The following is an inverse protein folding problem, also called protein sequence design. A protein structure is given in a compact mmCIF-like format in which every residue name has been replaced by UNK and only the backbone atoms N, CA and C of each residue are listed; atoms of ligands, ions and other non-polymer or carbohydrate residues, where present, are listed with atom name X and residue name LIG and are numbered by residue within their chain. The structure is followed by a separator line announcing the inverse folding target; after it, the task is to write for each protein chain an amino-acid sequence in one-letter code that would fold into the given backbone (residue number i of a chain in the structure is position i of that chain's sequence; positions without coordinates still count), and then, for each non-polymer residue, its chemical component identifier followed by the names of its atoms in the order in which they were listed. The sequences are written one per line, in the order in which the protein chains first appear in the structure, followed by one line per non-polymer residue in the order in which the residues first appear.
data_IF_498523337854
#
_entry.id   IF_498523337854
#
_cell.length_a   1.000
_cell.length_b   1.000
_cell.length_c   1.000
_cell.angle_alpha   90.00
_cell.angle_beta   90.00
_cell.angle_gamma   90.00
#
_symmetry.space_group_name_H-M   'P 1'
#
loop_
_entity.id
_entity.type
_entity.pdbx_description
1 polymer ?
#
# COMPACT_ATOMS: atom_id res chain seq x y z
N UNK A 1 -12.12 2.72 -22.50
CA UNK A 1 -11.24 1.90 -21.43
C UNK A 1 -12.07 0.52 -21.31
N UNK A 2 -11.31 -0.78 -21.93
CA UNK A 2 -12.03 -2.18 -21.83
C UNK A 2 -11.52 -2.50 -20.52
N UNK A 3 -12.63 -3.41 -20.02
CA UNK A 3 -12.27 -4.16 -18.80
C UNK A 3 -11.18 -4.99 -18.08
N UNK A 4 -10.72 -5.75 -19.32
CA UNK A 4 -9.13 -5.75 -19.48
C UNK A 4 -8.07 -4.96 -18.62
N UNK A 5 -7.86 -4.08 -19.61
CA UNK A 5 -7.11 -2.90 -19.17
C UNK A 5 -7.40 -2.22 -17.79
N UNK A 6 -8.46 -2.00 -17.25
CA UNK A 6 -9.18 -1.12 -16.35
C UNK A 6 -8.64 -2.61 -14.77
N UNK A 7 -8.95 -3.70 -15.30
CA UNK A 7 -8.56 -5.01 -14.14
C UNK A 7 -6.48 -4.92 -14.04
N UNK A 8 -5.83 -4.55 -15.03
CA UNK A 8 -4.63 -4.77 -15.04
C UNK A 8 -4.10 -3.28 -13.96
N UNK A 9 -4.53 -1.98 -14.84
CA UNK A 9 -4.76 -1.46 -14.19
C UNK A 9 -4.44 -1.03 -11.96
N UNK A 10 -5.89 -1.69 -12.09
CA UNK A 10 -6.31 -1.88 -10.52
C UNK A 10 -5.16 -2.80 -9.67
N UNK A 11 -5.31 -3.51 -10.50
CA UNK A 11 -4.32 -4.83 -9.87
C UNK A 11 -3.01 -4.03 -9.33
N UNK A 12 -1.98 -3.73 -10.55
CA UNK A 12 -0.70 -2.68 -10.39
C UNK A 12 -1.11 -1.15 -9.30
N UNK A 13 -1.98 -0.74 -9.19
CA UNK A 13 -1.89 0.50 -7.91
C UNK A 13 -2.91 -0.16 -6.92
N UNK A 14 -2.97 -1.67 -6.80
CA UNK A 14 -3.11 -2.18 -5.64
C UNK A 14 -1.72 -2.76 -5.00
N UNK A 15 -0.68 -2.79 -6.09
CA UNK A 15 0.83 -3.62 -5.23
C UNK A 15 0.90 -3.25 -4.44
N UNK A 16 1.30 -1.68 -4.39
CA UNK A 16 1.97 -1.34 -3.29
C UNK A 16 1.29 -1.30 -1.40
N UNK A 17 -0.12 -1.42 -1.51
CA UNK A 17 -1.03 -1.68 -0.89
C UNK A 17 -0.81 -2.76 -0.03
N UNK A 18 -0.54 -3.89 -1.15
CA UNK A 18 -0.28 -5.27 -0.93
C UNK A 18 0.86 -5.51 -0.22
N UNK A 19 1.94 -4.47 -0.43
CA UNK A 19 3.21 -5.00 -0.03
C UNK A 19 3.07 -4.33 1.44
N UNK A 20 2.62 -3.53 1.67
CA UNK A 20 2.39 -2.98 2.82
C UNK A 20 1.40 -3.67 3.69
N UNK A 21 0.44 -4.10 3.46
CA UNK A 21 -0.54 -4.71 3.89
C UNK A 21 0.42 -6.07 4.57
N UNK A 22 0.79 -6.88 3.21
CA UNK A 22 1.90 -7.79 4.01
C UNK A 22 2.82 -7.74 4.84
N UNK A 23 3.43 -6.67 5.10
CA UNK A 23 4.78 -6.04 6.08
C UNK A 23 4.05 -5.87 7.68
N UNK A 24 2.78 -5.30 7.66
CA UNK A 24 1.53 -4.88 8.57
C UNK A 24 1.14 -6.27 8.89
N UNK A 25 1.24 -7.62 8.06
CA UNK A 25 0.48 -8.89 8.62
C UNK A 25 1.87 -9.51 8.67
N UNK A 26 3.39 -9.48 8.70
CA UNK A 26 4.18 -10.02 9.12
C UNK A 26 5.06 -9.63 10.73
N UNK A 27 4.45 -8.25 10.88
CA UNK A 27 4.30 -7.77 12.36
C UNK A 27 3.32 -8.26 13.29
N UNK A 28 1.81 -8.78 13.07
CA UNK A 28 1.32 -9.22 13.76
C UNK A 28 1.51 -10.86 14.37
N UNK A 29 1.48 -10.51 15.80
CA UNK A 29 1.59 -11.93 16.43
C UNK A 29 0.35 -12.86 16.03
N UNK A 30 -0.63 -12.18 16.25
CA UNK A 30 -1.74 -12.81 16.19
C UNK A 30 -2.71 -12.32 14.85
N UNK A 31 -3.41 -13.38 14.20
CA UNK A 31 -4.48 -13.03 12.92
C UNK A 31 -5.60 -12.71 14.20
N UNK A 32 -6.43 -11.10 13.50
CA UNK A 32 -7.66 -10.47 14.14
C UNK A 32 -8.24 -10.31 12.73
N UNK A 33 -9.32 -10.65 12.85
CA UNK A 33 -10.12 -10.63 11.22
C UNK A 33 -10.28 -8.78 11.21
N UNK A 34 -10.24 -8.36 12.83
CA UNK A 34 -10.52 -6.95 12.61
C UNK A 34 -9.11 -6.24 12.46
N UNK A 35 -8.33 -6.96 12.38
CA UNK A 35 -7.06 -5.71 12.03
C UNK A 35 -7.22 -6.11 10.22
N UNK A 36 -7.00 -7.02 9.67
CA UNK A 36 -7.46 -7.49 8.49
C UNK A 36 -8.40 -6.52 7.66
N UNK A 37 -9.38 -7.01 8.33
CA UNK A 37 -10.73 -5.61 7.69
C UNK A 37 -10.01 -4.62 7.75
N UNK A 38 -9.57 -3.69 8.94
CA UNK A 38 -9.40 -2.95 9.47
C UNK A 38 -8.23 -2.08 7.84
N UNK A 39 -7.59 -3.00 8.12
CA UNK A 39 -6.42 -2.61 7.11
C UNK A 39 -6.74 -2.35 5.75
N UNK A 40 -7.50 -3.61 5.21
CA UNK A 40 -8.05 -3.51 3.69
C UNK A 40 -8.82 -2.45 3.41
N UNK A 41 -9.71 -2.09 4.56
CA UNK A 41 -10.85 -1.47 3.95
C UNK A 41 -10.25 0.06 4.16
N UNK A 42 -9.19 0.57 5.11
CA UNK A 42 -8.23 1.74 4.65
C UNK A 42 -8.05 1.83 3.60
N UNK A 43 -7.35 0.65 3.10
CA UNK A 43 -6.40 0.76 1.70
C UNK A 43 -7.67 0.86 0.77
N UNK A 44 -8.83 -0.20 0.62
CA UNK A 44 -9.71 -0.13 -0.44
C UNK A 44 -10.29 1.08 -0.43
N UNK A 45 -10.72 2.18 0.58
CA UNK A 45 -11.14 3.10 0.52
C UNK A 45 -10.14 4.42 0.06
N UNK A 46 -8.75 4.44 0.28
CA UNK A 46 -8.17 5.41 -0.32
C UNK A 46 -7.57 5.16 -1.30
N UNK A 47 -6.95 3.95 -1.90
CA UNK A 47 -7.03 3.33 -3.20
C UNK A 47 -8.03 3.98 -4.19
N UNK A 48 -9.55 3.94 -4.14
CA UNK A 48 -10.18 4.45 -4.59
C UNK A 48 -10.60 5.74 -4.62
N UNK A 49 -10.84 6.18 -3.68
CA UNK A 49 -10.86 8.16 -3.60
C UNK A 49 -9.79 8.60 -4.18
N UNK A 50 -8.66 8.12 -4.00
CA UNK A 50 -7.57 8.80 -4.47
C UNK A 50 -7.50 9.34 -6.17
N UNK A 51 -8.29 7.83 -6.94
CA UNK A 51 -8.42 8.15 -8.36
C UNK A 51 -9.67 9.48 -8.77
N UNK A 52 -10.61 9.40 -8.01
CA UNK A 52 -11.68 9.85 -8.05
C UNK A 52 -11.34 11.35 -7.86
N UNK A 53 -10.67 11.89 -7.06
CA UNK A 53 -9.67 13.30 -6.57
C UNK A 53 -9.02 13.71 -7.19
N UNK A 54 -8.10 12.79 -8.09
CA UNK A 54 -7.06 13.25 -9.52
C UNK A 54 -7.98 13.52 -10.69
N UNK A 55 -8.90 12.77 -10.73
CA UNK A 55 -9.93 12.99 -11.98
C UNK A 55 -10.50 13.92 -12.04
N UNK A 56 -10.86 14.46 -10.78
CA UNK A 56 -11.94 15.79 -10.35
C UNK A 56 -10.45 16.79 -10.59
N UNK A 57 -9.13 16.90 -10.56
CA UNK A 57 -8.73 17.84 -10.03
C UNK A 57 -8.35 18.07 -11.30
N UNK A 58 -8.35 17.34 -12.47
CA UNK A 58 -7.83 17.56 -14.13
C UNK A 58 -6.88 17.79 -14.49
N UNK A 59 -6.44 17.15 -14.79
CA UNK A 59 -4.80 17.54 -15.63
C UNK A 59 -3.81 19.11 -15.61
N UNK A 60 -4.59 19.75 -14.45
CA UNK A 60 -3.57 21.42 -14.56
C UNK A 60 -2.15 20.80 -13.19
N UNK A 61 -2.32 19.61 -12.64
CA UNK A 61 -1.18 19.24 -11.75
C UNK A 61 -0.33 17.96 -11.97
N UNK A 62 -0.57 17.30 -12.95
CA UNK A 62 0.12 16.41 -13.53
C UNK A 62 1.58 16.28 -13.43
N UNK A 63 1.82 17.28 -14.13
CA UNK A 63 3.72 17.56 -14.29
C UNK A 63 4.56 17.48 -12.50
N UNK A 64 3.26 18.45 -12.05
CA UNK A 64 4.23 18.72 -10.09
C UNK A 64 3.93 17.38 -9.47
N UNK A 65 2.91 16.35 -9.29
CA UNK A 65 2.31 15.29 -8.87
C UNK A 65 3.35 14.63 -9.36
N UNK A 66 3.13 14.26 -10.50
CA UNK A 66 4.41 13.13 -10.93
C UNK A 66 5.77 13.44 -10.86
N UNK A 67 6.24 14.64 -10.69
CA UNK A 67 7.56 14.54 -10.16
C UNK A 67 7.85 14.08 -8.62
N UNK A 68 7.13 14.24 -7.34
CA UNK A 68 6.50 14.13 -6.16
C UNK A 68 6.17 12.66 -5.76
N UNK A 69 6.10 12.37 -6.96
CA UNK A 69 5.22 10.57 -6.84
C UNK A 69 6.49 9.31 -6.41
N UNK A 70 7.49 9.53 -6.54
CA UNK A 70 9.08 8.93 -6.85
C UNK A 70 9.74 8.75 -5.07
N UNK A 71 9.37 10.53 -5.04
CA UNK A 71 9.81 10.63 -3.25
C UNK A 71 9.41 9.98 -2.20
N UNK A 72 8.00 10.27 -2.83
CA UNK A 72 6.70 9.75 -1.82
C UNK A 72 7.27 8.05 -1.86
N UNK A 73 6.63 7.52 -2.30
CA UNK A 73 6.95 5.56 -2.61
C UNK A 73 8.35 5.68 -2.31
N UNK A 74 9.47 6.18 -2.32
CA UNK A 74 10.79 6.11 -1.87
C UNK A 74 10.67 6.03 -0.35
N UNK A 75 10.31 7.78 0.08
CA UNK A 75 10.07 7.93 1.57
C UNK A 75 9.03 6.48 2.49
N UNK A 76 8.47 6.38 1.94
CA UNK A 76 7.39 5.01 2.40
C UNK A 76 7.84 3.94 2.48
N UNK A 77 8.63 3.11 1.50
CA UNK A 77 9.00 2.00 0.83
C UNK A 77 10.24 2.20 2.40
N UNK A 78 10.97 2.81 2.81
CA UNK A 78 11.93 3.12 3.33
C UNK A 78 12.05 3.15 4.83
N UNK A 79 10.32 3.91 5.00
CA UNK A 79 10.24 3.81 6.55
C UNK A 79 9.29 3.15 7.09
N UNK A 80 8.61 1.97 5.85
CA UNK A 80 8.35 1.14 6.69
C UNK A 80 9.33 -0.10 6.56
N UNK A 81 10.00 -0.10 5.52
CA UNK A 81 10.94 -1.21 5.82
C UNK A 81 12.20 -0.58 7.07
N UNK A 82 12.48 0.20 7.10
CA UNK A 82 13.12 0.62 8.97
C UNK A 82 12.59 0.65 10.08
N UNK A 83 11.05 0.94 10.19
CA UNK A 83 10.40 0.31 10.89
C UNK A 83 10.51 -1.18 10.95
N UNK A 84 10.26 -2.06 10.36
CA UNK A 84 10.03 -3.62 10.19
C UNK A 84 11.65 -3.94 10.70
N UNK A 85 12.75 -3.43 10.52
CA UNK A 85 14.29 -3.17 11.35
C UNK A 85 14.09 -3.20 12.19
N UNK A 86 13.79 -1.94 13.11
CA UNK A 86 13.94 -1.41 14.52
C UNK A 86 12.64 -2.68 15.03
N UNK A 87 11.50 -3.27 14.22
CA UNK A 87 10.49 -3.76 15.29
C UNK A 87 11.17 -5.34 14.88
N UNK A 88 12.29 -5.58 14.32
CA UNK A 88 12.96 -6.64 14.32
C UNK A 88 13.58 -7.31 15.41
N UNK A 89 14.07 -6.25 15.59
CA UNK A 89 15.48 -5.95 16.84
C UNK A 89 14.45 -6.00 18.29
N UNK A 90 13.70 -5.61 18.17
CA UNK A 90 12.61 -6.00 19.77
C UNK A 90 11.58 -7.37 19.47
N UNK A 91 11.51 -7.95 18.33
CA UNK A 91 11.13 -9.20 17.86
C UNK A 91 11.29 -10.19 19.66
N UNK A 92 10.01 -9.98 20.02
CA UNK A 92 10.24 -10.91 21.79
C UNK A 92 10.71 -9.90 22.77
N UNK A 93 10.24 -9.04 22.68
CA UNK A 93 10.73 -7.68 23.93
C UNK A 93 9.64 -7.58 24.48
N UNK A 94 8.25 -7.45 23.64
CA UNK A 94 6.96 -7.21 24.18
C UNK A 94 5.86 -7.89 25.33
N UNK A 95 5.51 -7.77 26.26
CA UNK A 95 4.83 -7.93 27.59
C UNK A 95 3.54 -8.56 27.39
N UNK A 96 3.68 -9.22 28.48
CA UNK A 96 2.21 -10.51 28.34
C UNK A 96 1.50 -9.97 28.43
N UNK A 97 1.00 -8.70 28.02
CA UNK A 97 -0.47 -8.03 27.31
C UNK A 97 -0.50 -8.05 26.00
N UNK A 98 -1.50 -9.18 25.53
CA UNK A 98 -1.12 -9.17 23.94
C UNK A 98 -2.45 -8.11 23.48
N UNK A 99 -1.81 -6.99 23.71
CA UNK A 99 -2.39 -6.32 22.59
C UNK A 99 -1.97 -6.64 21.44
N UNK A 100 -3.18 -6.16 20.58
CA UNK A 100 -2.94 -6.86 19.21
C UNK A 100 -3.16 -5.26 17.99
N UNK A 101 -3.20 -4.64 18.51
CA UNK A 101 -2.52 -3.15 18.26
C UNK A 101 -1.09 -2.56 18.03
N UNK A 102 -0.66 -3.16 17.22
CA UNK A 102 0.66 -2.33 16.80
C UNK A 102 0.08 -0.96 15.92
N UNK A 103 0.43 0.05 16.55
CA UNK A 103 -0.33 1.47 15.69
C UNK A 103 0.60 1.57 14.80
N UNK A 104 0.73 0.62 13.77
CA UNK A 104 1.30 1.67 12.78
C UNK A 104 -0.22 2.58 12.34
N UNK A 105 -0.13 3.92 11.79
CA UNK A 105 -0.93 4.98 11.55
C UNK A 105 -1.54 4.53 10.20
N UNK A 106 -2.07 3.48 9.91
CA UNK A 106 -2.74 2.96 8.97
C UNK A 106 -3.21 4.08 7.60
N UNK A 107 -4.05 4.71 8.65
CA UNK A 107 -4.44 6.20 7.47
C UNK A 107 -3.18 6.84 6.83
N UNK A 108 -2.43 7.30 7.81
CA UNK A 108 -1.10 7.84 7.01
C UNK A 108 -0.23 6.87 5.96
N UNK A 109 0.12 5.92 5.74
CA UNK A 109 0.14 4.88 5.00
C UNK A 109 -0.80 4.59 4.16
N UNK A 110 -1.60 4.49 3.75
CA UNK A 110 -3.15 4.73 2.97
C UNK A 110 -2.94 5.67 2.36
N UNK A 111 -2.59 6.54 2.56
CA UNK A 111 -2.87 8.51 2.18
C UNK A 111 -1.36 8.10 1.31
N UNK A 112 -0.26 7.37 1.72
CA UNK A 112 0.90 7.42 1.02
C UNK A 112 1.36 6.35 0.26
N UNK A 113 0.69 5.59 0.23
CA UNK A 113 0.63 4.11 -0.80
C UNK A 113 -0.81 4.56 -1.88
N UNK A 114 -1.91 5.83 -1.54
CA UNK A 114 -2.74 5.87 -2.94
C UNK A 114 -2.32 6.70 -3.76
N UNK A 115 -0.72 7.92 -3.41
CA UNK A 115 -0.59 9.16 -4.22
C UNK A 115 -0.45 8.60 -5.58
N UNK A 116 0.30 7.48 -6.64
CA UNK A 116 0.25 6.22 -6.83
C UNK A 116 -1.31 6.59 -7.55
N UNK A 117 -2.07 6.10 -7.07
CA UNK A 117 -3.60 5.94 -7.76
C UNK A 117 -4.44 7.52 -8.27
N UNK A 118 -4.28 8.40 -6.83
CA UNK A 118 -4.28 9.52 -7.24
C UNK A 118 -3.98 10.13 -9.04
N UNK A 119 -2.30 10.33 -9.33
CA UNK A 119 -1.55 10.66 -10.19
C UNK A 119 -2.68 9.28 -11.71
N UNK A 120 -2.95 8.23 -11.55
CA UNK A 120 -3.51 7.63 -12.60
C UNK A 120 -4.89 8.56 -13.03
N UNK A 121 -5.65 8.91 -11.33
CA UNK A 121 -7.19 9.60 -11.84
C UNK A 121 -6.70 10.69 -12.70
N UNK A 122 -5.97 11.18 -12.68
CA UNK A 122 -5.68 12.37 -13.81
C UNK A 122 -5.47 11.93 -15.48
N UNK A 123 -5.08 10.51 -15.79
CA UNK A 123 -4.91 10.42 -16.60
C UNK A 123 -6.59 9.74 -17.08
N UNK A 124 -6.91 9.37 -16.17
CA UNK A 124 -8.78 8.82 -16.40
C UNK A 124 -9.54 10.27 -16.75
N UNK A 125 -8.97 11.31 -16.29
CA UNK A 125 -9.78 12.83 -16.60
C UNK A 125 -9.91 13.15 -18.13
N UNK A 126 -8.14 12.58 -18.72
CA UNK A 126 -8.05 12.96 -20.11
C UNK A 126 -8.76 11.86 -21.27
N UNK A 127 -9.42 10.42 -20.73
CA UNK A 127 -9.59 9.71 -21.48
C UNK A 127 -11.48 10.06 -21.55
N UNK A 128 -11.99 10.01 -22.56
CA UNK A 128 -13.34 10.80 -23.28
C UNK A 128 -14.27 9.17 -23.15
N UNK A 129 -15.15 9.37 -22.19
CA UNK A 129 -16.37 8.70 -22.13
C UNK A 129 -15.93 6.62 -21.13
N UNK A 130 -14.98 7.38 -20.01
CA UNK A 130 -14.36 6.42 -18.82
C UNK A 130 -15.84 6.82 -17.86
N UNK A 131 -16.47 5.32 -17.49
CA UNK A 131 -17.20 5.36 -16.31
C UNK A 131 -16.47 5.71 -14.78
N UNK A 132 -16.04 6.44 -14.69
CA UNK A 132 -15.21 6.99 -13.59
C UNK A 132 -15.87 5.63 -11.78
N UNK A 133 -17.44 6.28 -11.49
CA UNK A 133 -17.48 5.53 -10.56
C UNK A 133 -17.35 3.94 -10.79
N UNK A 134 -17.17 3.38 -11.76
CA UNK A 134 -17.00 1.86 -12.35
C UNK A 134 -16.07 1.54 -11.82
N UNK A 135 -14.80 2.52 -12.10
CA UNK A 135 -13.17 2.18 -12.49
C UNK A 135 -13.05 2.49 -10.50
N UNK A 136 -13.56 3.14 -9.98
CA UNK A 136 -13.37 3.70 -8.59
C UNK A 136 -13.88 2.30 -7.98
N UNK A 137 -14.88 1.92 -8.10
CA UNK A 137 -15.26 0.19 -7.16
C UNK A 137 -14.69 -0.64 -7.30
N UNK A 138 -13.94 -1.27 -9.08
CA UNK A 138 -13.13 -1.90 -9.06
C UNK A 138 -11.30 -2.31 -8.73
N UNK A 139 -11.21 -0.97 -8.34
CA UNK A 139 -10.43 -0.37 -7.93
C UNK A 139 -9.63 -0.92 -6.15
N UNK A 140 -11.29 -0.10 -5.44
CA UNK A 140 -11.46 0.12 -4.52
C UNK A 140 -11.35 -1.86 -3.89
N UNK A 141 -12.34 -2.74 -4.90
CA UNK A 141 -12.80 -3.79 -4.42
C UNK A 141 -11.40 -4.67 -4.59
N UNK A 142 -10.47 -4.59 -5.46
CA UNK A 142 -9.17 -5.41 -5.87
C UNK A 142 -8.24 -4.83 -5.13
N UNK A 143 -7.82 -3.90 -4.31
CA UNK A 143 -7.16 -3.50 -3.33
C UNK A 143 -7.98 -3.59 -1.77
N UNK A 144 -8.89 -4.22 -1.82
CA UNK A 144 -9.53 -4.82 -0.39
C UNK A 144 -9.29 -6.10 -0.64
N UNK A 145 -9.44 -7.23 -1.60
CA UNK A 145 -9.42 -8.16 -1.46
C UNK A 145 -7.63 -8.58 -1.76
N UNK A 146 -6.40 -8.32 -2.43
CA UNK A 146 -5.39 -7.77 -2.26
C UNK A 146 -4.85 -7.77 -0.94
N UNK A 147 -5.19 -6.75 -0.55
CA UNK A 147 -4.50 -6.17 1.27
C UNK A 147 -5.04 -7.27 1.94
N UNK A 148 -6.48 -7.70 2.11
CA UNK A 148 -7.01 -8.56 2.94
C UNK A 148 -5.95 -9.92 2.90
N UNK A 149 -5.72 -10.14 1.45
CA UNK A 149 -4.78 -11.72 1.40
C UNK A 149 -3.27 -11.10 1.55
N UNK A 150 -2.65 -10.11 2.03
CA UNK A 150 -1.88 -9.57 2.06
C UNK A 150 -1.45 -9.53 3.84
N UNK A 151 -2.22 -9.19 4.41
CA UNK A 151 -2.28 -9.20 5.78
C UNK A 151 -2.38 -10.67 6.35
N UNK A 152 -3.21 -11.32 5.72
CA UNK A 152 -3.12 -13.34 5.95
C UNK A 152 -1.63 -13.73 6.02
N UNK A 153 -1.61 -13.86 4.37
CA UNK A 153 0.14 -14.56 4.22
C UNK A 153 1.18 -13.87 4.90
N UNK A 154 1.56 -12.17 5.09
CA UNK A 154 2.07 -11.79 6.01
C UNK A 154 2.29 -12.67 7.10
N UNK A 155 0.75 -12.46 7.98
CA UNK A 155 0.73 -13.30 8.99
C UNK A 155 0.73 -14.62 9.40
N UNK A 156 0.73 -15.25 8.19
CA UNK A 156 1.32 -16.89 7.85
C UNK A 156 2.99 -16.94 8.10
N UNK A 157 3.88 -15.68 7.22
CA UNK A 157 5.23 -16.00 6.95
C UNK A 157 6.04 -15.39 8.08
N UNK A 158 5.12 -14.20 8.94
CA UNK A 158 5.69 -13.76 10.34
C UNK A 158 5.45 -14.92 11.31
N UNK A 159 4.57 -15.56 11.53
CA UNK A 159 4.63 -17.05 11.99
C UNK A 159 5.69 -17.94 12.21
N UNK A 160 6.10 -18.24 10.94
CA UNK A 160 7.07 -19.27 10.65
C UNK A 160 8.61 -18.99 10.89
N UNK A 161 8.55 -17.62 10.09
CA UNK A 161 9.79 -17.10 9.77
C UNK A 161 10.62 -15.95 11.27
N UNK A 162 9.37 -15.94 11.78
CA UNK A 162 9.56 -14.85 13.22
C UNK A 162 10.57 -13.38 12.72
N UNK A 163 11.39 -13.36 13.34
CA UNK A 163 12.21 -12.14 13.32
C UNK A 163 12.96 -12.13 11.99
N UNK A 164 13.33 -13.08 11.69
CA UNK A 164 13.46 -13.04 10.48
C UNK A 164 12.73 -12.74 9.03
N UNK A 165 11.72 -12.65 9.34
CA UNK A 165 10.69 -12.67 8.18
C UNK A 165 10.77 -10.88 8.17
N UNK A 166 10.64 -10.55 9.07
CA UNK A 166 10.40 -8.92 9.60
C UNK A 166 11.66 -8.01 9.08
N UNK A 167 12.74 -8.69 9.13
CA UNK A 167 14.25 -8.41 8.52
C UNK A 167 14.26 -8.56 7.12
N UNK A 168 13.95 -9.54 7.17
CA UNK A 168 14.26 -9.97 5.51
C UNK A 168 13.08 -8.69 4.45
N UNK A 169 11.90 -8.66 5.02
CA UNK A 169 10.64 -7.69 4.61
C UNK A 169 11.13 -6.87 4.58
N UNK A 170 11.55 -5.94 5.71
CA UNK A 170 12.63 -4.34 5.83
C UNK A 170 13.26 -4.04 4.63
N UNK A 171 14.12 -4.78 4.44
CA UNK A 171 15.79 -4.82 3.69
C UNK A 171 14.87 -5.16 2.11
N UNK A 172 13.88 -5.66 2.12
CA UNK A 172 13.21 -5.94 0.53
C UNK A 172 12.78 -4.39 0.25
N UNK A 173 12.29 -3.83 1.06
CA UNK A 173 10.69 -2.91 1.03
C UNK A 173 11.99 -1.52 0.96
N UNK A 174 13.22 -1.62 1.54
CA UNK A 174 13.85 -0.36 1.53
C UNK A 174 14.62 -0.51 -0.21
N UNK A 175 15.01 -2.23 -0.17
CA UNK A 175 15.82 -2.48 -1.55
C UNK A 175 14.70 -1.48 -2.73
N UNK A 176 13.34 -2.02 -2.66
CA UNK A 176 12.35 -1.89 -3.57
C UNK A 176 12.07 -0.10 -3.60
N UNK A 177 11.92 0.56 -2.62
CA UNK A 177 12.13 2.03 -2.72
C UNK A 177 13.40 2.47 -3.23
N UNK A 178 15.13 2.06 -2.94
CA UNK A 178 16.11 2.83 -3.35
C UNK A 178 15.63 2.61 -5.23
N UNK A 179 15.24 1.31 -5.36
CA UNK A 179 14.97 1.15 -7.14
C UNK A 179 14.56 2.09 -7.36
N UNK A 180 13.00 2.24 -6.87
CA UNK A 180 12.19 3.24 -7.84
C UNK A 180 12.84 4.83 -7.56
N UNK A 181 13.85 4.90 -6.87
CA UNK A 181 14.59 6.45 -6.70
C UNK A 181 15.17 6.12 -8.10
N UNK A 182 16.40 5.68 -7.78
CA UNK A 182 17.62 5.29 -9.10
C UNK A 182 17.04 5.34 -10.86
N UNK A 183 15.93 4.58 -10.70
CA UNK A 183 15.08 4.58 -11.90
C UNK A 183 14.35 5.74 -12.34
N UNK A 184 14.02 6.53 -11.04
CA UNK A 184 13.32 7.60 -11.92
C UNK A 184 14.70 8.81 -11.82
N UNK A 185 16.08 8.66 -11.18
CA UNK A 185 17.17 9.85 -11.75
C UNK A 185 17.86 9.79 -12.82
N UNK A 186 17.92 8.22 -13.20
CA UNK A 186 18.41 7.78 -14.41
C UNK A 186 18.02 7.76 -15.96
#
# INVERSE_FOLDING_TARGET
MNFTSLFFISIGLAMDAFAVSLTEGISLRKLCIKSIFRVALVFGIFQGIMPLLGWAIGGLFYDKIAKFDHWVAFGLLAFIGIKMIIDAREFGKCDIHGNCEKTSNIIVLGIATSIDALAVGFTFSLLPGLNIYFSIAIIGVITFILSSAGVYLGNKVGQLLGAKAEYAGGIILIGMGINILIQHLT
#
